data_IF_194212564221
#
_entry.id   IF_194212564221
#
_cell.length_a   1.000
_cell.length_b   1.000
_cell.length_c   1.000
_cell.angle_alpha   90.00
_cell.angle_beta   90.00
_cell.angle_gamma   90.00
#
_symmetry.space_group_name_H-M   'P 1'
#
loop_
_entity.id
_entity.type
_entity.pdbx_description
1 polymer ?
#
# COMPACT_ATOMS: atom_id res chain seq x y z
N UNK A 1 12.77 15.71 -15.82
CA UNK A 1 13.33 16.27 -14.10
C UNK A 1 14.64 15.88 -13.73
N UNK A 2 14.86 16.76 -12.65
CA UNK A 2 16.05 16.60 -12.70
C UNK A 2 15.72 15.66 -10.77
N UNK A 3 16.72 14.78 -10.84
CA UNK A 3 16.58 13.71 -9.65
C UNK A 3 16.70 14.00 -8.09
N UNK A 4 17.75 15.07 -8.31
CA UNK A 4 17.46 16.34 -7.15
C UNK A 4 16.45 17.16 -6.87
N UNK A 5 15.02 17.00 -7.56
CA UNK A 5 14.26 17.81 -7.27
C UNK A 5 13.21 16.97 -6.77
N UNK A 6 12.99 15.56 -6.41
CA UNK A 6 12.33 14.81 -5.71
C UNK A 6 11.98 15.07 -4.30
N UNK A 7 10.95 15.29 -3.46
CA UNK A 7 10.82 15.84 -2.29
C UNK A 7 11.05 14.56 -1.35
N UNK A 8 12.56 14.79 -0.62
CA UNK A 8 13.07 13.88 -0.10
C UNK A 8 12.46 14.28 1.76
N UNK A 9 12.35 13.15 2.02
CA UNK A 9 11.71 12.97 3.74
C UNK A 9 10.46 13.74 3.85
N UNK A 10 9.82 14.14 2.81
CA UNK A 10 8.43 15.20 3.04
C UNK A 10 7.23 14.10 2.48
N UNK A 11 6.00 14.32 3.46
CA UNK A 11 4.90 13.03 2.90
C UNK A 11 4.28 13.43 1.72
N UNK A 12 4.00 12.22 0.88
CA UNK A 12 3.35 12.50 -0.45
C UNK A 12 2.62 11.17 -0.60
N UNK A 13 2.09 10.83 -1.34
CA UNK A 13 1.39 10.23 -2.32
C UNK A 13 1.43 9.81 -3.84
N UNK A 14 1.57 8.82 -3.74
CA UNK A 14 1.85 8.35 -5.20
C UNK A 14 0.57 7.83 -6.20
N UNK A 15 0.55 8.73 -7.10
CA UNK A 15 -0.90 8.31 -8.12
C UNK A 15 -0.34 7.55 -9.44
N UNK A 16 -0.92 6.96 -9.81
CA UNK A 16 -0.28 6.03 -10.91
C UNK A 16 -0.42 6.56 -12.37
N UNK A 17 0.73 6.72 -13.01
CA UNK A 17 0.31 7.12 -14.08
C UNK A 17 -0.83 6.41 -14.83
N UNK A 18 -2.30 6.56 -15.70
CA UNK A 18 -2.56 6.15 -16.75
C UNK A 18 -1.84 5.54 -17.72
N UNK A 19 -2.06 3.92 -18.21
CA UNK A 19 -1.61 3.63 -19.14
C UNK A 19 -2.57 3.85 -19.98
N UNK A 20 -2.47 4.54 -21.08
CA UNK A 20 -3.42 4.86 -22.40
C UNK A 20 -4.36 4.42 -22.71
N UNK A 21 -5.98 4.71 -22.43
CA UNK A 21 -7.10 4.51 -22.28
C UNK A 21 -7.32 3.42 -22.96
N UNK A 22 -7.38 2.17 -22.80
CA UNK A 22 -8.44 1.02 -23.30
C UNK A 22 -10.07 1.61 -22.88
N UNK A 23 -10.26 1.59 -21.49
CA UNK A 23 -11.13 2.32 -20.89
C UNK A 23 -10.86 3.39 -19.84
N UNK A 24 -11.64 4.20 -19.77
CA UNK A 24 -11.70 4.95 -18.81
C UNK A 24 -11.79 4.96 -17.66
N UNK A 25 -11.62 4.60 -16.72
CA UNK A 25 -12.27 4.29 -15.00
C UNK A 25 -11.79 5.81 -14.75
N UNK A 26 -12.78 6.41 -14.18
CA UNK A 26 -13.07 7.81 -13.93
C UNK A 26 -12.58 8.39 -12.85
N UNK A 27 -11.60 6.95 -11.82
CA UNK A 27 -10.90 7.70 -10.90
C UNK A 27 -9.24 7.57 -10.90
N UNK A 28 -8.47 7.93 -10.47
CA UNK A 28 -7.26 7.99 -10.20
C UNK A 28 -6.68 6.61 -9.41
N UNK A 29 -6.00 5.71 -9.77
CA UNK A 29 -5.41 4.96 -9.09
C UNK A 29 -4.43 5.43 -8.27
N UNK A 30 -4.45 5.14 -6.89
CA UNK A 30 -3.55 5.46 -5.71
C UNK A 30 -2.54 4.23 -5.16
N UNK A 31 -1.20 4.67 -4.76
CA UNK A 31 -0.56 3.51 -3.96
C UNK A 31 -1.38 3.25 -2.48
N UNK A 32 -2.03 2.32 -2.33
CA UNK A 32 -2.59 1.74 -1.33
C UNK A 32 -2.15 1.07 -0.21
N UNK A 33 -2.79 1.48 0.91
CA UNK A 33 -2.24 0.20 2.48
C UNK A 33 -2.96 -0.83 2.33
N UNK A 34 -3.08 -1.71 3.23
CA UNK A 34 -3.73 -2.86 3.31
C UNK A 34 -5.50 -2.75 3.45
N UNK A 35 -6.20 -1.29 3.93
CA UNK A 35 -7.20 -1.22 3.69
C UNK A 35 -7.96 -0.31 2.88
N UNK A 36 -6.61 -0.70 1.76
CA UNK A 36 -7.57 0.51 0.49
C UNK A 36 -7.61 1.83 0.61
N UNK A 37 -6.94 2.71 1.53
CA UNK A 37 -6.69 4.32 1.54
C UNK A 37 -5.73 4.61 0.59
N UNK A 38 -5.44 5.57 0.44
CA UNK A 38 -3.88 6.04 0.20
C UNK A 38 -3.31 6.38 0.84
N UNK A 39 -2.13 6.04 0.55
CA UNK A 39 -0.67 5.49 1.64
C UNK A 39 0.19 6.84 1.29
N UNK A 40 -0.04 7.29 2.42
CA UNK A 40 1.36 8.53 2.38
C UNK A 40 2.38 7.69 3.12
N UNK A 41 3.95 8.13 2.34
CA UNK A 41 4.63 7.51 1.71
C UNK A 41 6.09 9.03 2.13
N UNK A 42 7.02 8.57 2.69
CA UNK A 42 8.63 9.50 2.19
C UNK A 42 9.40 8.86 1.61
N UNK A 43 10.12 10.06 0.40
CA UNK A 43 11.49 9.19 0.02
C UNK A 43 12.69 9.36 0.74
N UNK A 44 13.51 8.75 0.63
CA UNK A 44 14.67 8.75 1.55
C UNK A 44 15.51 8.00 0.24
N UNK A 45 16.25 9.42 0.35
CA UNK A 45 17.65 9.10 -0.71
C UNK A 45 18.67 8.90 -0.16
N UNK A 46 19.55 7.58 -0.61
CA UNK A 46 20.38 6.53 -0.19
C UNK A 46 21.57 6.19 -1.14
N UNK A 47 21.04 6.84 -2.20
CA UNK A 47 22.52 6.92 -3.55
C UNK A 47 22.06 8.45 -4.28
N UNK A 48 22.58 8.55 -5.49
CA UNK A 48 22.22 9.67 -6.20
C UNK A 48 21.14 9.21 -6.79
N UNK A 49 20.61 8.36 -7.52
CA UNK A 49 19.52 8.10 -8.55
C UNK A 49 18.48 6.58 -7.29
N UNK A 50 18.94 6.68 -6.09
CA UNK A 50 18.20 5.39 -5.95
C UNK A 50 17.75 5.93 -4.49
N UNK A 51 16.69 5.49 -3.99
CA UNK A 51 15.55 5.34 -2.72
C UNK A 51 15.06 4.29 -1.64
N UNK A 52 14.67 4.38 -0.63
CA UNK A 52 14.02 3.59 0.23
C UNK A 52 12.54 4.75 0.02
N UNK A 53 11.56 3.70 0.24
CA UNK A 53 10.31 4.20 0.70
C UNK A 53 10.07 4.16 1.69
N UNK A 54 9.54 4.82 2.62
CA UNK A 54 8.57 4.75 3.47
C UNK A 54 7.74 5.50 4.07
N UNK A 55 7.56 4.26 5.48
CA UNK A 55 5.55 4.87 5.66
C UNK A 55 6.01 6.06 6.31
N UNK A 56 4.99 7.26 6.39
CA UNK A 56 5.09 8.54 6.28
C UNK A 56 4.61 8.61 8.19
N UNK A 57 3.55 8.02 8.55
CA UNK A 57 3.16 7.56 10.17
C UNK A 57 3.58 7.05 11.02
N UNK A 58 4.60 5.45 10.57
CA UNK A 58 5.46 5.11 11.42
C UNK A 58 7.20 4.83 10.88
N UNK A 59 7.13 4.99 9.49
CA UNK A 59 8.47 4.81 9.26
C UNK A 59 8.73 3.45 8.58
N UNK A 60 8.31 2.70 8.82
CA UNK A 60 8.36 1.59 8.41
C UNK A 60 8.56 1.79 6.46
N UNK A 61 9.61 0.57 6.07
CA UNK A 61 10.02 0.53 5.16
C UNK A 61 9.39 -0.15 4.12
N UNK A 62 9.21 -0.40 2.93
CA UNK A 62 8.66 -0.49 1.93
C UNK A 62 9.52 -2.05 1.13
N UNK A 63 8.83 -3.04 1.81
CA UNK A 63 9.42 -4.68 1.23
C UNK A 63 8.91 -5.25 -0.11
N UNK A 64 9.70 -5.40 -1.08
CA UNK A 64 8.93 -7.13 -2.19
C UNK A 64 9.23 -8.10 -1.87
N UNK A 65 8.10 -8.78 -1.22
CA UNK A 65 7.65 -10.06 -0.75
C UNK A 65 8.88 -10.77 -2.60
N UNK A 66 8.79 -12.60 -2.50
CA UNK A 66 9.10 -13.18 -3.29
C UNK A 66 8.14 -13.13 -4.71
N UNK A 67 6.78 -13.17 -4.02
CA UNK A 67 6.05 -13.27 -4.93
C UNK A 67 5.55 -11.81 -5.83
N UNK A 68 6.57 -10.94 -5.19
CA UNK A 68 6.20 -9.32 -6.19
C UNK A 68 5.26 -8.80 -5.58
N UNK A 69 4.68 -8.84 -4.23
CA UNK A 69 3.72 -8.11 -3.32
C UNK A 69 4.72 -7.40 -2.60
N UNK A 70 4.18 -5.93 -2.26
CA UNK A 70 4.49 -5.42 -1.49
C UNK A 70 3.79 -4.95 -0.33
N UNK A 71 4.61 -4.82 0.99
CA UNK A 71 4.16 -4.70 2.30
C UNK A 71 5.21 -4.03 2.79
N UNK A 72 4.91 -2.84 3.94
CA UNK A 72 5.56 -2.26 4.79
C UNK A 72 5.76 -2.93 6.16
N UNK A 73 7.46 -3.03 5.98
CA UNK A 73 7.85 -3.76 7.61
C UNK A 73 9.06 -2.65 8.46
N UNK A 74 9.52 -3.23 9.78
CA UNK A 74 10.46 -2.62 10.67
C UNK A 74 11.89 -2.47 9.96
N UNK A 75 12.66 -1.49 9.69
CA UNK A 75 13.75 -1.28 9.38
C UNK A 75 14.97 -2.26 10.32
N UNK A 76 14.64 -2.34 11.45
CA UNK A 76 15.10 -3.12 12.88
C UNK A 76 15.51 -4.83 12.14
N UNK A 77 14.52 -5.53 11.31
CA UNK A 77 14.85 -6.75 10.72
C UNK A 77 15.97 -6.57 9.98
N UNK A 78 16.68 -5.14 9.17
CA UNK A 78 17.54 -5.08 8.79
C UNK A 78 17.61 -6.05 6.90
N UNK A 79 16.27 -5.55 6.73
CA UNK A 79 16.04 -6.12 5.18
C UNK A 79 15.41 -4.30 5.00
N UNK A 80 15.85 -4.27 3.73
CA UNK A 80 15.11 -3.24 3.01
C UNK A 80 14.89 -3.18 1.59
N UNK A 81 14.54 -2.90 0.67
CA UNK A 81 14.15 -2.45 -0.56
C UNK A 81 14.41 -1.57 -1.07
N UNK A 82 15.70 -1.05 -2.28
CA UNK A 82 16.57 -0.11 -2.56
C UNK A 82 15.56 0.04 -4.30
N UNK A 83 15.13 1.01 -4.23
CA UNK A 83 14.77 1.59 -6.21
C UNK A 83 15.50 2.73 -6.37
N UNK A 84 16.35 2.06 -7.68
CA UNK A 84 16.45 3.02 -8.98
C UNK A 84 15.54 3.79 -9.10
N UNK A 85 15.49 4.85 -9.15
CA UNK A 85 14.44 6.03 -9.46
C UNK A 85 14.64 6.28 -11.10
N UNK A 86 14.22 6.72 -12.09
CA UNK A 86 13.72 6.71 -13.64
C UNK A 86 12.74 8.20 -13.68
N UNK A 87 12.70 9.27 -14.66
CA UNK A 87 12.40 10.04 -14.79
C UNK A 87 12.17 9.46 -16.37
N UNK A 88 10.59 9.82 -16.47
CA UNK A 88 9.65 9.72 -17.77
C UNK A 88 9.19 11.12 -18.42
N UNK A 89 9.09 11.23 -19.78
CA UNK A 89 9.16 12.39 -20.83
C UNK A 89 7.54 12.82 -20.31
N UNK A 90 6.68 12.06 -19.64
CA UNK A 90 5.54 12.98 -18.89
C UNK A 90 5.15 13.36 -17.80
N UNK A 91 6.53 13.52 -17.10
CA UNK A 91 7.00 13.96 -15.69
C UNK A 91 6.28 13.04 -14.68
N UNK A 92 6.31 11.74 -14.85
CA UNK A 92 5.98 10.47 -14.02
C UNK A 92 7.68 10.18 -13.85
N UNK A 93 7.37 9.26 -12.72
CA UNK A 93 8.46 8.02 -11.95
C UNK A 93 8.34 6.94 -12.37
N UNK A 94 9.38 6.49 -12.70
CA UNK A 94 9.35 5.23 -12.65
C UNK A 94 10.38 4.64 -11.11
N UNK A 95 10.07 3.99 -10.22
CA UNK A 95 10.36 2.88 -9.38
C UNK A 95 10.89 1.32 -9.12
N UNK A 96 12.47 1.57 -9.92
CA UNK A 96 13.13 -0.38 -10.20
C UNK A 96 13.73 -0.54 -9.12
N UNK A 97 13.12 -1.97 -8.37
CA UNK A 97 13.85 -2.63 -7.53
C UNK A 97 14.94 -3.01 -8.00
N UNK A 98 16.23 -2.39 -7.26
CA UNK A 98 17.43 -2.66 -7.04
C UNK A 98 17.83 -4.14 -7.29
N UNK A 99 17.18 -4.69 -6.82
CA UNK A 99 16.92 -6.35 -5.96
C UNK A 99 17.15 -7.22 -7.34
N UNK A 100 15.61 -6.91 -7.94
CA UNK A 100 14.95 -7.81 -9.06
C UNK A 100 14.95 -7.61 -10.17
N UNK A 101 14.89 -6.07 -11.08
CA UNK A 101 15.22 -5.09 -11.56
C UNK A 101 13.25 -5.01 -12.19
N UNK A 102 12.47 -4.99 -11.41
CA UNK A 102 11.01 -5.30 -11.36
C UNK A 102 10.55 -3.62 -11.05
N UNK A 103 9.86 -3.46 -11.60
CA UNK A 103 9.10 -1.77 -11.26
C UNK A 103 7.88 -2.23 -10.57
N UNK A 104 8.12 -0.82 -9.70
CA UNK A 104 6.74 -0.82 -8.57
C UNK A 104 5.60 -0.20 -9.52
N UNK A 105 3.98 -1.00 -9.02
CA UNK A 105 3.45 -1.03 -9.65
C UNK A 105 2.24 -0.97 -8.87
N UNK A 106 0.69 -1.35 -9.13
CA UNK A 106 -0.31 -1.64 -7.96
C UNK A 106 -0.97 -2.55 -9.27
N UNK A 107 -1.76 -3.38 -8.55
CA UNK A 107 -3.00 -4.33 -9.04
C UNK A 107 -4.12 -3.62 -9.16
N UNK A 108 -5.09 -4.53 -9.48
CA UNK A 108 -6.60 -4.11 -9.90
C UNK A 108 -7.36 -3.21 -9.06
N UNK A 109 -7.00 -3.47 -7.87
CA UNK A 109 -7.57 -2.53 -6.39
C UNK A 109 -6.75 -1.43 -5.63
N UNK A 110 -5.07 -1.51 -6.53
CA UNK A 110 -3.97 -0.29 -6.02
C UNK A 110 -3.35 -1.29 -4.87
N UNK A 111 -3.45 -1.93 -5.08
CA UNK A 111 -2.51 -2.72 -3.79
C UNK A 111 -0.83 -2.34 -4.60
N UNK A 112 0.21 -2.36 -3.79
CA UNK A 112 2.10 -2.02 -4.30
C UNK A 112 2.27 -3.53 -4.78
N UNK A 113 2.91 -3.62 -5.72
CA UNK A 113 3.40 -4.62 -6.63
C UNK A 113 5.03 -4.39 -7.61
N UNK A 114 5.61 -5.19 -7.12
CA UNK A 114 6.99 -5.15 -8.20
C UNK A 114 6.53 -6.36 -9.00
N UNK A 115 6.59 -6.10 -10.36
CA UNK A 115 6.71 -6.82 -11.72
C UNK A 115 7.32 -6.94 -12.88
N UNK A 116 7.36 -7.55 -13.77
CA UNK A 116 8.38 -7.71 -14.59
C UNK A 116 7.38 -7.19 -15.80
N UNK A 117 6.39 -6.02 -15.59
CA UNK A 117 5.39 -5.70 -16.81
C UNK A 117 5.73 -3.91 -17.07
N UNK A 118 5.07 -3.69 -18.06
CA UNK A 118 5.14 -2.30 -18.84
C UNK A 118 5.16 -1.21 -17.78
N UNK A 119 6.25 -0.35 -17.67
CA UNK A 119 7.09 0.68 -17.02
C UNK A 119 5.58 1.67 -17.00
N UNK A 120 4.61 1.29 -15.98
CA UNK A 120 3.95 2.46 -15.53
C UNK A 120 4.66 3.33 -14.01
N UNK A 121 4.37 4.68 -14.42
CA UNK A 121 5.33 5.75 -13.86
C UNK A 121 3.96 5.97 -13.03
N UNK A 122 4.97 6.96 -11.87
CA UNK A 122 4.05 7.51 -10.93
C UNK A 122 3.67 8.90 -10.41
N UNK A 123 3.21 9.60 -10.45
CA UNK A 123 2.77 10.94 -9.86
C UNK A 123 2.95 11.82 -8.78
N UNK A 124 4.05 11.90 -8.38
CA UNK A 124 4.11 12.44 -6.56
C UNK A 124 3.63 13.85 -6.34
N UNK A 125 2.12 13.52 -5.47
CA UNK A 125 1.75 14.71 -5.13
C UNK A 125 1.67 14.81 -3.70
N UNK A 126 2.38 16.16 -2.98
CA UNK A 126 2.51 16.58 -1.93
C UNK A 126 0.99 16.62 -1.33
N UNK A 127 1.30 16.07 -0.12
CA UNK A 127 -0.23 16.68 0.79
C UNK A 127 0.17 18.10 0.87
N UNK A 128 -0.61 18.62 0.56
CA UNK A 128 -0.78 20.55 0.52
C UNK A 128 -1.07 21.20 2.15
N UNK A 129 -0.17 20.92 2.60
CA UNK A 129 -0.52 21.68 3.97
C UNK A 129 -1.31 23.06 3.55
N UNK A 130 -2.35 23.16 3.81
CA UNK A 130 -3.01 24.22 3.51
C UNK A 130 -2.96 25.28 4.43
N UNK A 131 -1.78 26.04 4.25
CA UNK A 131 -1.12 27.43 4.65
C UNK A 131 -2.49 28.19 3.58
N UNK A 132 -3.48 28.90 4.65
CA UNK A 132 -3.93 30.41 4.34
C UNK A 132 -5.42 29.92 3.19
N UNK A 133 -6.87 29.67 4.06
CA UNK A 133 -7.59 30.80 4.23
C UNK A 133 -7.93 30.92 5.45
N UNK A 134 -8.19 32.59 5.57
CA UNK A 134 -9.07 32.44 6.65
C UNK A 134 -10.06 32.09 7.01
N UNK A 135 -11.16 31.68 7.79
CA UNK A 135 -11.95 32.11 8.53
C UNK A 135 -12.16 31.43 9.77
N UNK A 136 -12.80 31.67 10.77
CA UNK A 136 -13.28 32.07 12.47
C UNK A 136 -13.43 30.85 12.60
N UNK A 137 -13.66 30.34 13.77
CA UNK A 137 -14.34 29.37 14.53
C UNK A 137 -15.43 28.43 14.48
N UNK A 138 -15.34 26.89 15.51
CA UNK A 138 -16.01 26.79 15.82
C UNK A 138 -15.57 25.00 16.91
N UNK A 139 -14.83 25.25 17.99
CA UNK A 139 -15.23 24.21 18.98
C UNK A 139 -15.05 22.67 18.72
N UNK A 140 -14.24 21.78 19.55
CA UNK A 140 -14.08 20.70 20.09
C UNK A 140 -15.75 19.77 20.42
N UNK A 141 -15.68 18.45 20.13
CA UNK A 141 -16.71 17.74 20.56
C UNK A 141 -16.03 15.78 20.33
N UNK A 142 -15.62 15.56 21.14
CA UNK A 142 -15.98 13.66 20.94
C UNK A 142 -16.74 13.47 21.77
N UNK A 143 -16.47 12.05 22.37
CA UNK A 143 -17.55 10.63 21.55
C UNK A 143 -18.57 10.21 22.36
N UNK A 144 -19.71 9.63 21.81
CA UNK A 144 -20.79 8.91 22.23
C UNK A 144 -20.99 7.32 21.43
N UNK A 145 -20.87 6.65 22.10
CA UNK A 145 -21.25 5.05 21.81
C UNK A 145 -22.28 4.74 21.84
N UNK A 146 -23.87 4.16 21.08
CA UNK A 146 -24.06 3.35 21.53
C UNK A 146 -24.88 2.35 20.42
N UNK A 147 -25.59 0.71 20.40
CA UNK A 147 -25.52 -0.55 19.75
C UNK A 147 -27.28 -0.60 19.46
N UNK A 148 -27.53 -2.18 19.10
CA UNK A 148 -26.82 -2.84 17.53
C UNK A 148 -27.59 -3.30 16.62
N UNK A 149 -27.58 -3.53 15.59
CA UNK A 149 -28.63 -3.73 14.48
C UNK A 149 -28.30 -5.22 14.29
N UNK A 150 -29.88 -6.10 14.23
CA UNK A 150 -29.52 -7.63 14.10
C UNK A 150 -29.25 -7.83 12.09
N UNK A 151 -29.01 -6.58 11.57
CA UNK A 151 -28.94 -7.12 10.30
C UNK A 151 -27.85 -6.45 9.51
N UNK A 152 -26.72 -6.72 10.34
CA UNK A 152 -25.52 -6.10 9.45
C UNK A 152 -24.55 -7.19 8.67
N UNK A 153 -24.53 -7.55 7.53
CA UNK A 153 -23.94 -8.29 6.84
C UNK A 153 -22.84 -8.21 6.84
N UNK A 154 -21.55 -6.79 6.91
CA UNK A 154 -20.44 -6.72 6.54
C UNK A 154 -19.87 -6.58 8.17
N UNK A 155 -20.00 -6.08 9.15
CA UNK A 155 -19.18 -6.04 10.67
C UNK A 155 -19.66 -7.52 10.87
N UNK A 156 -20.79 -8.18 10.67
CA UNK A 156 -19.80 -9.81 11.07
C UNK A 156 -19.30 -10.56 10.46
N UNK A 157 -19.48 -10.33 8.96
CA UNK A 157 -18.71 -11.21 8.18
C UNK A 157 -17.08 -10.75 7.73
N UNK A 158 -16.75 -9.64 8.54
CA UNK A 158 -15.13 -9.33 8.59
C UNK A 158 -14.76 -9.88 9.66
N UNK A 159 -15.65 -10.03 10.88
CA UNK A 159 -15.47 -11.11 12.18
C UNK A 159 -15.27 -12.16 11.53
N UNK A 160 -16.34 -12.82 10.84
CA UNK A 160 -15.90 -14.43 10.63
C UNK A 160 -14.85 -14.65 9.51
N UNK A 161 -14.16 -13.82 8.45
CA UNK A 161 -13.30 -13.86 7.52
C UNK A 161 -11.89 -13.37 8.90
N UNK A 162 -12.32 -13.12 9.61
CA UNK A 162 -10.66 -12.86 10.48
C UNK A 162 -10.78 -14.23 11.53
N UNK A 163 -11.96 -14.41 12.04
CA UNK A 163 -11.75 -15.62 12.73
C UNK A 163 -11.71 -16.79 12.27
N UNK A 164 -12.02 -16.99 10.55
CA UNK A 164 -11.41 -17.92 9.86
C UNK A 164 -9.73 -17.94 9.57
N UNK A 165 -9.55 -16.48 9.20
CA UNK A 165 -7.88 -16.82 9.05
C UNK A 165 -6.92 -17.25 10.47
N UNK A 166 -7.55 -16.63 11.66
CA UNK A 166 -6.51 -16.83 12.82
C UNK A 166 -6.87 -18.36 13.64
N UNK A 167 -8.09 -19.32 12.52
CA UNK A 167 -8.26 -20.39 12.92
C UNK A 167 -7.38 -21.28 11.80
N UNK A 168 -7.51 -20.83 10.55
CA UNK A 168 -6.40 -21.57 9.79
C UNK A 168 -4.98 -21.40 9.83
N UNK A 169 -4.42 -20.48 10.48
CA UNK A 169 -3.24 -19.52 11.25
C UNK A 169 -2.77 -21.18 12.34
N UNK A 170 -3.94 -21.23 13.20
CA UNK A 170 -3.51 -22.46 14.40
C UNK A 170 -3.12 -23.49 13.75
N UNK A 171 -3.93 -24.23 12.89
CA UNK A 171 -3.77 -25.61 12.38
C UNK A 171 -2.66 -25.61 11.83
N UNK A 172 -2.34 -24.92 10.49
CA UNK A 172 -0.88 -24.55 10.51
C UNK A 172 -0.27 -24.64 11.58
N UNK A 173 -0.19 -24.03 12.22
CA UNK A 173 1.11 -23.82 13.47
C UNK A 173 0.99 -25.32 14.37
N UNK A 174 -0.51 -25.54 14.18
CA UNK A 174 -0.10 -27.20 14.60
C UNK A 174 0.18 -28.32 13.90
N UNK A 175 1.43 -28.09 13.07
CA UNK A 175 1.65 -28.87 11.19
C UNK A 175 1.14 -29.25 10.76
N UNK A 176 -0.53 -29.30 10.46
CA UNK A 176 -1.36 -30.01 9.30
C UNK A 176 -1.01 -29.15 8.38
N UNK A 177 -1.13 -29.64 7.18
CA UNK A 177 -0.93 -29.58 5.71
C UNK A 177 -2.28 -28.77 5.40
N UNK A 178 -2.28 -28.45 3.88
CA UNK A 178 -2.77 -27.44 3.28
C UNK A 178 -4.39 -28.82 2.77
N UNK A 179 -3.91 -29.73 2.61
CA UNK A 179 -4.91 -31.04 2.34
C UNK A 179 -5.87 -31.11 3.16
N UNK A 180 -5.22 -31.31 4.24
CA UNK A 180 -5.86 -31.40 5.72
C UNK A 180 -6.30 -30.39 6.62
N UNK A 181 -5.84 -29.23 6.04
CA UNK A 181 -7.08 -28.23 6.43
C UNK A 181 -8.35 -27.97 5.68
N UNK A 182 -7.99 -27.87 4.11
CA UNK A 182 -9.12 -28.15 3.38
C UNK A 182 -10.09 -28.89 3.72
N UNK A 183 -9.82 -30.32 3.80
CA UNK A 183 -10.76 -31.37 4.18
C UNK A 183 -11.39 -30.91 6.12
N UNK A 184 -10.46 -30.37 6.53
CA UNK A 184 -11.37 -29.89 8.13
C UNK A 184 -12.08 -28.64 7.84
N UNK A 185 -12.05 -27.56 7.31
CA UNK A 185 -12.81 -26.49 6.45
C UNK A 185 -14.12 -26.69 5.45
N UNK A 186 -13.87 -27.69 4.83
CA UNK A 186 -15.00 -28.28 4.18
C UNK A 186 -16.13 -29.14 4.63
N UNK A 187 -15.87 -29.81 6.13
CA UNK A 187 -16.13 -30.83 7.03
C UNK A 187 -17.67 -29.57 7.98
N UNK A 188 -16.86 -28.34 8.53
CA UNK A 188 -17.23 -27.01 8.73
C UNK A 188 -18.68 -26.86 8.26
N UNK A 189 -18.37 -27.07 6.72
CA UNK A 189 -19.21 -26.15 6.30
C UNK A 189 -20.62 -26.97 5.45
N UNK A 190 -20.49 -28.31 5.90
CA UNK A 190 -21.27 -29.15 6.04
C UNK A 190 -22.39 -29.89 6.92
#
# INVERSE_FOLDING_TARGET
MAMSALPQETPVVLQAAALSNLYPTDSPTFFRDDKFNAKVVTLHCVGESTFIIRSADDGQELIVGANGGCYFESPVLGITEEFQVEAVANGSIVFVSCRTGNVLDCDDNGLPRCVDTIRRGWFILQDGGATDVNDELIVEVEPELNPPCSHCTTTCRNNEAKERREFIMKLVSLGKSLDEIDAILLRMHA
#
